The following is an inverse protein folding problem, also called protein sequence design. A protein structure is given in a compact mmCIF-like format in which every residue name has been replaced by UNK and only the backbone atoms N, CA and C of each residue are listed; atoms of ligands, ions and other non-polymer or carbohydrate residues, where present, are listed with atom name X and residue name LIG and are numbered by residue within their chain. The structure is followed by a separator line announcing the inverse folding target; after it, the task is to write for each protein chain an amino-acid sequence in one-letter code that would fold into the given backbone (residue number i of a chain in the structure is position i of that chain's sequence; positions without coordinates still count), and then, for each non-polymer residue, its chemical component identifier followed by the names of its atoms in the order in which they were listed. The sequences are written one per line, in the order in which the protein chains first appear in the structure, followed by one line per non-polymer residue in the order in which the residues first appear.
data_IF_309571543460
#
_entry.id   IF_309571543460
#
_cell.length_a   1.000
_cell.length_b   1.000
_cell.length_c   1.000
_cell.angle_alpha   90.00
_cell.angle_beta   90.00
_cell.angle_gamma   90.00
#
_symmetry.space_group_name_H-M   'P 1'
#
loop_
_entity.id
_entity.type
_entity.pdbx_description
1 polymer ?
#
# COMPACT_ATOMS: atom_id res chain seq x y z
N UNK A 1 -20.44 54.08 -18.26
CA UNK A 1 -20.52 53.18 -17.39
C UNK A 1 -20.54 53.27 -16.10
N UNK A 2 -21.85 52.60 -15.59
CA UNK A 2 -22.23 52.71 -14.47
C UNK A 2 -21.50 52.27 -13.05
N UNK A 3 -21.13 53.13 -12.06
CA UNK A 3 -20.47 52.52 -10.95
C UNK A 3 -20.50 51.60 -10.39
N UNK A 4 -21.99 51.04 -10.47
CA UNK A 4 -22.26 49.83 -9.77
C UNK A 4 -21.86 48.26 -11.20
N UNK A 5 -22.28 49.04 -12.16
CA UNK A 5 -21.50 47.80 -13.12
C UNK A 5 -19.92 47.68 -12.92
N UNK A 6 -19.01 48.43 -12.64
CA UNK A 6 -17.57 48.97 -12.61
C UNK A 6 -17.49 47.56 -11.31
N UNK A 7 -18.09 48.14 -10.27
CA UNK A 7 -17.92 47.33 -9.32
C UNK A 7 -17.62 45.95 -8.73
N UNK A 8 -19.04 45.45 -9.82
CA UNK A 8 -19.44 44.08 -10.16
C UNK A 8 -17.93 43.54 -11.38
N UNK A 9 -18.05 43.99 -12.22
CA UNK A 9 -16.62 43.54 -12.80
C UNK A 9 -15.60 43.31 -12.04
N UNK A 10 -14.98 44.89 -11.43
CA UNK A 10 -13.68 44.27 -10.03
C UNK A 10 -13.90 43.33 -9.06
N UNK A 11 -15.07 42.94 -8.59
CA UNK A 11 -15.13 41.81 -7.32
C UNK A 11 -14.86 40.74 -8.57
N UNK A 12 -15.52 40.71 -9.28
CA UNK A 12 -15.57 39.23 -10.00
C UNK A 12 -14.02 38.75 -10.58
N UNK A 13 -13.49 39.91 -10.95
CA UNK A 13 -12.48 39.31 -11.46
C UNK A 13 -11.17 39.42 -10.33
N UNK A 14 -11.56 39.76 -8.78
CA UNK A 14 -10.86 39.39 -7.91
C UNK A 14 -10.92 38.00 -7.24
N UNK A 15 -12.37 37.90 -7.44
CA UNK A 15 -12.93 36.36 -6.86
C UNK A 15 -11.85 35.07 -7.77
N UNK A 16 -12.07 35.55 -9.34
CA UNK A 16 -11.35 34.82 -10.62
C UNK A 16 -10.00 34.78 -9.84
N UNK A 17 -9.30 35.77 -9.99
CA UNK A 17 -7.89 35.99 -9.77
C UNK A 17 -7.46 34.94 -8.16
N UNK A 18 -8.19 35.10 -7.11
CA UNK A 18 -7.86 34.00 -6.11
C UNK A 18 -8.81 32.70 -6.28
N UNK A 19 -9.65 32.78 -7.18
CA UNK A 19 -9.50 30.75 -7.46
C UNK A 19 -8.65 30.18 -8.33
N UNK A 20 -7.94 30.91 -9.34
CA UNK A 20 -7.09 30.29 -10.43
C UNK A 20 -5.90 30.03 -9.47
N UNK A 21 -5.66 31.12 -8.51
CA UNK A 21 -4.16 31.05 -8.07
C UNK A 21 -4.21 29.89 -6.93
N UNK A 22 -5.25 29.66 -6.18
CA UNK A 22 -5.87 28.56 -5.29
C UNK A 22 -5.93 27.30 -5.86
N UNK A 23 -6.25 27.30 -7.36
CA UNK A 23 -6.51 25.78 -8.02
C UNK A 23 -5.15 26.33 -8.82
N UNK A 24 -4.29 26.66 -9.23
CA UNK A 24 -2.70 26.64 -9.89
C UNK A 24 -1.80 25.66 -8.84
N UNK A 25 -1.87 26.20 -7.33
CA UNK A 25 -1.25 25.77 -6.14
C UNK A 25 -1.65 24.41 -5.73
N UNK A 26 -2.92 24.31 -5.83
CA UNK A 26 -3.76 22.58 -6.04
C UNK A 26 -3.27 21.79 -7.19
N UNK A 27 -3.29 22.50 -8.12
CA UNK A 27 -2.77 21.29 -9.71
C UNK A 27 -1.50 21.28 -9.45
N UNK A 28 -0.64 21.92 -9.29
CA UNK A 28 0.68 22.12 -9.40
C UNK A 28 1.28 20.69 -8.44
N UNK A 29 0.60 20.46 -6.95
CA UNK A 29 0.48 19.70 -5.78
C UNK A 29 0.31 18.10 -6.27
N UNK A 30 -0.95 18.45 -7.08
CA UNK A 30 -1.56 17.07 -7.44
C UNK A 30 -0.41 16.69 -8.58
N UNK A 31 0.05 17.07 -9.46
CA UNK A 31 0.63 16.68 -10.64
C UNK A 31 2.24 16.14 -10.25
N UNK A 32 2.87 16.63 -8.87
CA UNK A 32 3.77 16.27 -8.09
C UNK A 32 3.36 14.66 -7.49
N UNK A 33 2.32 14.60 -6.70
CA UNK A 33 1.32 13.68 -5.89
C UNK A 33 1.48 12.42 -6.94
N UNK A 34 0.61 12.65 -8.50
CA UNK A 34 0.01 11.81 -8.91
C UNK A 34 1.50 11.01 -9.53
N UNK A 35 2.55 11.82 -9.97
CA UNK A 35 3.75 11.09 -10.10
C UNK A 35 4.81 10.11 -9.55
N UNK A 36 4.32 10.76 -7.81
CA UNK A 36 4.98 10.05 -6.89
C UNK A 36 3.99 9.02 -6.43
N UNK A 37 2.57 8.52 -6.70
CA UNK A 37 1.99 7.67 -7.15
C UNK A 37 2.21 6.19 -8.07
N UNK A 38 2.78 6.95 -9.34
CA UNK A 38 3.13 6.50 -10.90
C UNK A 38 4.09 5.26 -10.62
N UNK A 39 4.88 5.00 -9.62
CA UNK A 39 5.82 4.23 -9.85
C UNK A 39 6.28 3.82 -8.01
N UNK A 40 5.38 2.98 -7.54
CA UNK A 40 5.36 2.19 -6.11
C UNK A 40 6.71 1.46 -6.04
N UNK A 41 7.86 1.00 -5.28
CA UNK A 41 8.68 0.50 -5.19
C UNK A 41 8.74 -0.63 -4.57
N UNK A 42 7.47 -1.74 -5.60
CA UNK A 42 6.87 -2.60 -5.61
C UNK A 42 7.25 -3.91 -5.68
N UNK A 43 8.31 -4.06 -6.78
CA UNK A 43 8.65 -5.03 -7.59
C UNK A 43 10.12 -5.68 -6.87
N UNK A 44 10.13 -6.80 -6.17
CA UNK A 44 11.01 -7.56 -5.97
C UNK A 44 12.20 -7.07 -5.39
N UNK A 45 11.57 -6.06 -4.35
CA UNK A 45 12.77 -5.21 -3.14
C UNK A 45 12.76 -6.47 -1.99
N UNK A 46 13.39 -6.45 -1.31
CA UNK A 46 14.19 -6.96 -0.36
C UNK A 46 12.89 -6.64 0.68
N UNK A 47 12.72 -7.15 2.04
CA UNK A 47 11.65 -7.22 2.84
C UNK A 47 11.82 -5.67 3.79
N UNK A 48 13.43 -5.26 3.80
CA UNK A 48 13.40 -4.01 4.09
C UNK A 48 12.98 -3.10 3.61
N UNK A 49 13.48 -2.73 1.89
CA UNK A 49 12.76 -1.69 1.33
C UNK A 49 11.17 -1.44 1.27
N UNK A 50 10.44 -2.79 1.17
CA UNK A 50 9.11 -3.16 1.01
C UNK A 50 8.40 -2.09 2.31
N UNK A 51 9.09 -2.26 4.00
CA UNK A 51 8.66 -1.60 4.87
C UNK A 51 8.69 -0.06 5.00
N UNK A 52 9.89 0.12 4.23
CA UNK A 52 10.80 1.35 4.12
C UNK A 52 9.49 2.30 3.16
N UNK A 53 9.22 1.40 2.06
CA UNK A 53 8.26 2.28 0.72
C UNK A 53 6.74 2.51 1.79
N UNK A 54 6.13 1.48 2.63
CA UNK A 54 5.13 1.40 2.80
C UNK A 54 5.20 2.24 4.24
N UNK A 55 6.21 2.82 4.90
CA UNK A 55 6.49 4.05 5.95
C UNK A 55 6.25 5.15 5.42
N UNK A 56 6.77 5.36 3.97
CA UNK A 56 6.75 6.82 2.99
C UNK A 56 5.69 6.93 2.67
N UNK A 57 4.90 5.52 1.87
CA UNK A 57 3.10 5.71 1.26
C UNK A 57 2.03 5.73 2.66
N UNK A 58 2.53 5.41 3.99
CA UNK A 58 1.72 6.28 5.01
C UNK A 58 1.46 7.25 5.44
N UNK A 59 3.25 8.18 5.44
CA UNK A 59 3.09 9.26 5.29
C UNK A 59 2.65 10.02 4.76
N UNK A 60 2.71 9.90 2.89
CA UNK A 60 2.11 10.23 1.46
C UNK A 60 0.32 10.19 1.89
N UNK A 61 0.31 9.23 2.53
CA UNK A 61 -1.56 9.19 2.56
C UNK A 61 -2.04 10.23 3.63
N UNK A 62 -1.46 10.36 4.79
CA UNK A 62 -1.60 11.64 5.12
C UNK A 62 -1.20 12.70 4.40
N UNK A 63 -0.80 13.49 3.90
CA UNK A 63 -0.47 14.50 3.01
C UNK A 63 -1.35 14.70 1.92
N UNK A 64 -2.21 13.25 1.61
CA UNK A 64 -3.32 13.23 0.70
C UNK A 64 -4.53 13.26 1.11
N UNK A 65 -4.64 13.46 2.25
CA UNK A 65 -6.16 13.61 3.23
C UNK A 65 -5.44 14.77 3.99
N UNK A 66 -4.86 15.83 4.40
CA UNK A 66 -4.80 16.99 4.50
C UNK A 66 -4.79 17.76 3.06
N UNK A 67 -4.47 17.59 1.62
CA UNK A 67 -4.94 17.98 0.54
C UNK A 67 -6.40 18.07 0.75
N UNK A 68 -7.59 17.80 1.19
CA UNK A 68 -8.84 17.45 1.60
C UNK A 68 -9.56 19.20 1.71
N UNK A 69 -8.87 19.69 2.53
CA UNK A 69 -9.28 21.46 2.75
C UNK A 69 -9.11 22.13 1.87
N UNK A 70 -7.99 22.14 1.12
CA UNK A 70 -7.47 22.73 0.09
C UNK A 70 -8.62 22.56 -1.51
N UNK A 71 -9.01 21.47 -1.06
CA UNK A 71 -10.22 21.42 -2.44
C UNK A 71 -11.45 21.50 -2.21
N UNK A 72 -11.65 21.49 -0.87
CA UNK A 72 -13.00 21.97 -0.08
C UNK A 72 -13.17 23.18 -0.05
N UNK A 73 -11.58 24.17 -0.42
CA UNK A 73 -11.64 25.21 0.21
C UNK A 73 -12.47 26.07 -1.94
N UNK A 74 -11.41 25.20 -2.85
CA UNK A 74 -11.45 25.13 -4.17
C UNK A 74 -13.31 25.69 -4.68
N UNK A 75 -13.92 24.29 -3.99
CA UNK A 75 -14.87 24.08 -4.45
C UNK A 75 -15.92 24.65 -4.16
N UNK A 76 -15.96 25.52 -2.76
CA UNK A 76 -16.72 26.38 -2.01
C UNK A 76 -16.33 27.38 -2.63
N UNK A 77 -15.17 28.41 -3.34
CA UNK A 77 -15.05 29.14 -4.23
C UNK A 77 -16.02 29.24 -5.37
N UNK A 78 -16.11 27.67 -6.12
CA UNK A 78 -16.56 27.54 -7.09
C UNK A 78 -17.83 28.01 -6.90
N UNK A 79 -18.10 27.06 -6.12
CA UNK A 79 -19.54 27.01 -5.86
C UNK A 79 -20.30 28.34 -5.43
N UNK A 80 -19.54 29.58 -4.67
CA UNK A 80 -19.76 30.61 -4.53
C UNK A 80 -20.09 31.61 -5.85
N UNK A 81 -18.89 31.73 -6.84
CA UNK A 81 -19.52 32.18 -8.20
C UNK A 81 -20.40 31.49 -9.05
N UNK A 82 -19.88 30.10 -9.12
CA UNK A 82 -21.82 29.66 -9.86
C UNK A 82 -23.08 30.32 -9.37
N UNK A 83 -23.39 30.51 -7.76
CA UNK A 83 -24.82 31.10 -6.86
C UNK A 83 -25.05 32.55 -7.57
N UNK A 84 -23.72 33.42 -8.10
CA UNK A 84 -23.60 34.60 -8.26
C UNK A 84 -23.47 35.01 -9.70
N UNK A 85 -24.17 33.93 -10.12
CA UNK A 85 -23.80 33.95 -11.52
C UNK A 85 -22.72 34.83 -12.62
N UNK A 86 -21.56 34.24 -11.41
CA UNK A 86 -20.13 35.16 -12.20
C UNK A 86 -19.28 33.95 -12.53
N UNK A 87 -19.76 33.18 -13.49
CA UNK A 87 -18.61 31.77 -14.05
C UNK A 87 -18.53 32.40 -15.51
N UNK A 88 -17.80 31.52 -16.04
CA UNK A 88 -17.41 31.93 -17.69
C UNK A 88 -18.71 30.96 -18.39
N UNK A 89 -19.04 31.72 -19.89
CA UNK A 89 -20.01 31.21 -20.41
C UNK A 89 -19.25 29.61 -21.48
N UNK A 90 -17.77 29.84 -21.25
CA UNK A 90 -17.43 28.47 -21.87
C UNK A 90 -17.42 26.99 -20.86
N UNK A 91 -18.06 27.29 -19.47
CA UNK A 91 -18.18 26.43 -18.70
C UNK A 91 -16.37 25.96 -17.71
N UNK A 92 -15.51 26.72 -18.13
CA UNK A 92 -14.11 26.32 -17.58
C UNK A 92 -13.44 26.33 -16.53
N UNK A 93 -14.38 27.17 -15.65
CA UNK A 93 -14.27 27.14 -13.97
C UNK A 93 -14.92 25.73 -13.93
N UNK A 94 -16.08 25.13 -14.19
CA UNK A 94 -16.38 24.01 -13.64
C UNK A 94 -15.67 22.70 -14.20
N UNK A 95 -14.91 23.04 -15.58
CA UNK A 95 -14.37 21.64 -16.09
C UNK A 95 -12.77 21.48 -15.10
N UNK A 96 -12.17 22.76 -14.81
CA UNK A 96 -11.08 22.47 -13.77
C UNK A 96 -11.40 22.08 -12.23
N UNK A 97 -12.30 22.26 -11.94
CA UNK A 97 -13.25 21.81 -10.50
C UNK A 97 -13.72 20.31 -10.44
N UNK A 98 -14.27 20.14 -11.62
CA UNK A 98 -14.97 18.88 -11.67
C UNK A 98 -13.37 17.61 -12.64
N UNK A 99 -12.48 18.36 -13.35
CA UNK A 99 -11.35 17.88 -13.35
C UNK A 99 -10.42 17.30 -12.02
N UNK A 100 -10.35 18.77 -11.18
CA UNK A 100 -9.84 18.40 -10.12
C UNK A 100 -9.94 17.80 -8.65
N UNK A 101 -11.01 17.44 -8.76
CA UNK A 101 -11.91 16.51 -7.95
C UNK A 101 -11.97 14.73 -8.31
N UNK A 102 -12.04 14.92 -9.70
CA UNK A 102 -11.79 13.45 -9.97
C UNK A 102 -10.34 12.59 -10.61
N UNK A 103 -9.49 13.80 -10.77
CA UNK A 103 -8.34 13.53 -10.18
C UNK A 103 -7.62 13.32 -8.69
N UNK A 104 -8.08 13.87 -7.82
CA UNK A 104 -7.46 13.57 -5.98
C UNK A 104 -8.66 12.73 -5.66
N UNK A 105 -9.83 12.11 -6.51
CA UNK A 105 -10.32 11.10 -5.69
C UNK A 105 -9.53 9.75 -6.63
N UNK A 106 -8.95 9.81 -7.85
CA UNK A 106 -8.35 8.73 -8.23
C UNK A 106 -7.15 8.43 -7.69
N UNK A 107 -6.32 9.94 -7.41
CA UNK A 107 -5.20 9.10 -6.53
C UNK A 107 -5.45 8.95 -5.18
N UNK A 108 -6.49 9.70 -4.43
CA UNK A 108 -6.90 8.96 -2.95
C UNK A 108 -6.98 7.00 -2.78
N UNK A 109 -8.09 6.58 -4.35
CA UNK A 109 -8.26 5.54 -4.37
C UNK A 109 -6.76 4.47 -4.71
N UNK A 110 -5.82 5.04 -5.46
CA UNK A 110 -4.44 4.92 -5.92
C UNK A 110 -3.55 4.21 -4.68
N UNK A 111 -3.42 5.79 -3.94
CA UNK A 111 -2.36 4.99 -2.56
C UNK A 111 -3.05 4.31 -1.82
N UNK A 112 -4.55 4.38 -1.50
CA UNK A 112 -5.34 3.05 -0.75
C UNK A 112 -4.89 2.09 -1.17
N UNK A 113 -4.64 1.57 -2.53
CA UNK A 113 -4.63 -0.11 -3.21
C UNK A 113 -2.91 0.10 -2.94
N UNK A 114 -2.13 1.07 -3.04
CA UNK A 114 -0.63 0.25 -2.54
C UNK A 114 -0.56 0.15 -1.30
N UNK A 115 -1.27 1.18 -0.48
CA UNK A 115 -1.21 0.28 1.05
C UNK A 115 -1.28 -0.78 1.07
N UNK A 116 -2.45 -1.05 0.86
CA UNK A 116 -3.42 -2.59 1.29
C UNK A 116 -2.22 -3.62 0.19
N UNK A 117 -1.47 -3.76 -0.88
CA UNK A 117 -0.90 -4.27 -1.72
C UNK A 117 0.45 -4.42 0.03
N UNK A 118 0.95 -3.31 -0.33
CA UNK A 118 2.33 -3.26 0.46
C UNK A 118 1.77 -4.13 2.14
N UNK A 119 1.06 -3.53 2.77
CA UNK A 119 0.53 -4.28 4.13
C UNK A 119 0.43 -5.90 3.69
N UNK A 120 -0.24 -6.63 3.00
CA UNK A 120 -0.35 -7.42 2.62
C UNK A 120 0.70 -8.71 2.19
N UNK A 121 1.86 -7.96 1.33
CA UNK A 121 2.99 -8.55 1.57
C UNK A 121 3.57 -8.32 2.72
N UNK A 122 3.73 -7.51 3.02
CA UNK A 122 4.79 -7.42 4.46
C UNK A 122 4.55 -8.33 5.30
N UNK A 123 2.69 -8.60 5.79
CA UNK A 123 1.98 -9.25 6.45
C UNK A 123 2.44 -11.46 6.03
N UNK A 124 2.47 -11.41 5.06
CA UNK A 124 2.81 -12.65 4.52
C UNK A 124 4.21 -13.31 4.53
N UNK A 125 5.23 -12.18 4.49
CA UNK A 125 6.80 -12.21 4.75
C UNK A 125 6.89 -12.69 6.30
N UNK A 126 6.19 -11.94 7.19
CA UNK A 126 6.39 -11.80 8.68
C UNK A 126 5.53 -13.40 9.05
N UNK A 127 4.39 -13.81 8.75
CA UNK A 127 3.78 -15.17 8.87
C UNK A 127 4.79 -16.36 8.48
N UNK A 128 5.76 -16.23 7.47
CA UNK A 128 6.74 -17.07 6.97
C UNK A 128 7.47 -16.98 7.64
N UNK A 129 8.65 -15.62 8.21
CA UNK A 129 9.30 -15.59 8.94
C UNK A 129 9.48 -16.37 10.53
N UNK A 130 7.88 -16.23 10.88
CA UNK A 130 7.54 -16.91 12.28
C UNK A 130 7.61 -18.61 11.69
N UNK A 131 6.79 -19.07 10.98
CA UNK A 131 6.84 -20.23 10.50
C UNK A 131 8.17 -20.71 10.33
N UNK A 132 9.31 -20.47 9.76
CA UNK A 132 10.57 -20.55 9.60
C UNK A 132 10.96 -20.38 11.24
N UNK A 133 11.42 -19.46 11.69
CA UNK A 133 12.15 -19.56 13.30
C UNK A 133 10.67 -20.91 13.95
N UNK A 134 9.59 -21.30 14.07
CA UNK A 134 9.20 -22.47 14.76
C UNK A 134 9.56 -23.24 14.27
N UNK A 135 10.00 -23.27 13.07
CA UNK A 135 10.29 -25.06 12.20
C UNK A 135 12.18 -24.93 12.85
N UNK A 136 12.92 -23.97 12.81
CA UNK A 136 13.95 -23.85 13.22
C UNK A 136 14.19 -24.26 14.90
N UNK A 137 13.21 -23.59 15.89
CA UNK A 137 13.10 -24.11 16.95
C UNK A 137 12.79 -25.34 17.86
N UNK A 138 12.26 -26.06 16.50
CA UNK A 138 11.72 -27.15 17.00
C UNK A 138 12.57 -28.17 16.58
N UNK A 139 13.31 -28.06 15.38
CA UNK A 139 14.73 -29.10 15.36
C UNK A 139 15.82 -28.85 16.00
N UNK A 140 15.93 -27.81 16.32
CA UNK A 140 17.04 -27.49 17.80
C UNK A 140 16.24 -28.45 18.86
N UNK A 141 15.01 -28.33 18.93
CA UNK A 141 14.40 -29.25 20.26
C UNK A 141 14.66 -30.62 19.86
N UNK A 142 14.48 -31.38 18.51
CA UNK A 142 14.44 -32.48 18.12
C UNK A 142 16.14 -33.18 18.43
N UNK A 143 17.41 -32.23 17.63
CA UNK A 143 18.38 -32.78 18.06
C UNK A 143 18.93 -32.38 19.62
N UNK A 144 18.35 -31.89 20.38
CA UNK A 144 18.35 -32.50 21.31
C UNK A 144 17.88 -33.53 22.25
N UNK A 145 16.36 -33.36 22.14
CA UNK A 145 16.10 -35.06 22.74
C UNK A 145 16.68 -35.71 21.75
N UNK A 146 17.65 -36.46 20.68
CA UNK A 146 18.37 -37.16 19.86
C UNK A 146 19.33 -37.30 20.58
N UNK A 147 20.25 -36.04 20.98
CA UNK A 147 21.48 -36.07 21.57
C UNK A 147 21.30 -36.40 23.29
N UNK A 148 20.29 -36.29 23.73
CA UNK A 148 19.83 -37.08 25.13
C UNK A 148 19.62 -38.04 25.54
N UNK A 149 19.12 -39.00 24.22
CA UNK A 149 18.72 -40.59 24.13
C UNK A 149 19.70 -40.93 23.86
N UNK A 150 20.68 -40.61 22.69
CA UNK A 150 21.81 -41.19 22.65
C UNK A 150 23.07 -40.79 23.73
N UNK A 151 23.39 -40.11 24.30
CA UNK A 151 24.23 -39.88 25.16
C UNK A 151 24.16 -40.10 27.06
N UNK A 152 22.86 -39.22 27.30
CA UNK A 152 22.58 -38.93 28.38
C UNK A 152 21.73 -39.81 29.43
N UNK A 153 20.64 -40.77 28.41
CA UNK A 153 19.63 -41.27 29.09
C UNK A 153 20.23 -42.63 29.46
N UNK A 154 20.33 -42.47 30.74
CA UNK A 154 20.21 -44.00 31.60
C UNK A 154 19.12 -44.85 30.71
N UNK A 155 18.26 -44.82 30.10
CA UNK A 155 17.13 -45.92 29.97
C UNK A 155 17.73 -47.38 28.97
N UNK A 156 17.09 -48.64 29.42
CA UNK A 156 17.92 -49.32 28.48
C UNK A 156 17.78 -49.50 27.31
N UNK A 157 18.56 -50.32 26.10
CA UNK A 157 18.06 -50.22 24.62
C UNK A 157 16.42 -49.93 24.26
N UNK A 158 15.95 -51.38 24.82
CA UNK A 158 14.40 -50.98 24.19
C UNK A 158 13.69 -49.97 24.33
N UNK A 159 14.19 -49.39 25.52
CA UNK A 159 13.31 -48.03 26.15
C UNK A 159 13.60 -47.19 25.12
N UNK A 160 14.91 -47.10 24.50
CA UNK A 160 15.73 -45.94 23.60
C UNK A 160 15.47 -46.30 22.23
N UNK A 161 15.14 -47.06 21.89
CA UNK A 161 14.43 -47.96 20.37
C UNK A 161 13.45 -47.59 20.03
N UNK A 162 12.50 -47.34 21.45
CA UNK A 162 11.06 -46.97 21.70
C UNK A 162 10.96 -45.68 21.09
N UNK A 163 11.69 -45.17 22.15
CA UNK A 163 11.98 -43.51 22.43
C UNK A 163 12.04 -42.88 20.52
N UNK A 164 13.13 -43.38 20.07
CA UNK A 164 13.69 -42.94 18.61
C UNK A 164 12.74 -43.37 17.66
N UNK A 165 11.56 -44.38 17.39
CA UNK A 165 10.41 -44.73 16.48
C UNK A 165 9.27 -43.27 17.14
N UNK A 166 9.34 -43.20 17.98
CA UNK A 166 8.01 -42.07 18.08
C UNK A 166 8.40 -40.68 17.77
N UNK A 167 9.98 -40.45 18.01
CA UNK A 167 10.64 -39.24 17.26
C UNK A 167 10.64 -39.41 15.69
N UNK A 168 11.11 -40.64 14.87
CA UNK A 168 11.22 -40.58 13.40
C UNK A 168 9.44 -40.21 13.02
N UNK A 169 8.47 -40.91 14.12
CA UNK A 169 7.22 -40.72 13.71
C UNK A 169 6.76 -39.39 12.87
N UNK A 170 6.82 -38.32 14.39
CA UNK A 170 6.78 -36.98 13.93
C UNK A 170 7.85 -36.36 13.34
N UNK A 171 8.71 -36.92 12.89
CA UNK A 171 9.42 -36.05 11.80
C UNK A 171 9.04 -36.14 10.14
N UNK A 172 8.58 -37.93 10.33
CA UNK A 172 7.75 -37.48 9.22
C UNK A 172 6.28 -37.16 8.79
N UNK A 173 5.71 -36.92 9.51
CA UNK A 173 4.36 -35.67 9.52
C UNK A 173 4.59 -34.37 9.20
N UNK A 174 6.15 -33.72 9.85
CA UNK A 174 6.35 -32.77 10.30
C UNK A 174 6.86 -31.84 8.41
N UNK A 175 8.03 -33.18 7.53
CA UNK A 175 8.48 -33.15 6.82
C UNK A 175 7.82 -32.77 5.89
N UNK A 176 6.20 -33.65 5.74
CA UNK A 176 4.89 -33.56 5.16
C UNK A 176 4.49 -31.89 4.86
N UNK A 177 4.99 -30.99 6.00
CA UNK A 177 3.86 -29.77 6.34
C UNK A 177 5.42 -28.55 5.67
N UNK A 178 6.50 -28.88 5.89
CA UNK A 178 7.36 -28.37 5.52
C UNK A 178 7.23 -28.12 4.03
N UNK A 179 6.84 -29.37 3.25
CA UNK A 179 7.39 -29.26 1.79
C UNK A 179 5.94 -28.69 1.37
N UNK A 180 4.81 -28.68 1.90
CA UNK A 180 3.80 -27.82 1.15
C UNK A 180 4.47 -26.06 1.91
N UNK A 181 4.59 -26.13 3.33
CA UNK A 181 5.04 -24.58 3.32
C UNK A 181 5.67 -24.21 1.74
N UNK A 182 6.91 -25.00 1.74
CA UNK A 182 7.81 -24.28 0.77
C UNK A 182 7.43 -24.54 -0.54
N UNK A 183 6.46 -25.30 -1.21
CA UNK A 183 5.95 -25.20 -2.75
C UNK A 183 4.73 -24.33 -2.47
N UNK A 184 3.96 -24.15 -1.56
CA UNK A 184 2.80 -22.53 -1.23
C UNK A 184 3.65 -21.32 -0.96
N UNK A 185 5.17 -21.66 -0.79
CA UNK A 185 6.18 -20.37 -0.87
C UNK A 185 6.56 -20.33 -2.63
N UNK A 186 7.24 -20.96 -3.24
CA UNK A 186 7.57 -21.28 -4.76
C UNK A 186 5.94 -20.40 -5.22
N UNK A 187 4.99 -21.04 -5.31
CA UNK A 187 3.44 -20.78 -6.20
C UNK A 187 3.08 -19.31 -5.87
N UNK A 188 2.76 -18.75 -4.70
CA UNK A 188 2.75 -17.86 -3.98
C UNK A 188 4.22 -16.72 -4.70
N UNK A 189 5.21 -16.96 -4.40
CA UNK A 189 5.97 -15.94 -4.94
C UNK A 189 6.01 -15.76 -6.22
N UNK A 190 5.87 -16.84 -7.33
CA UNK A 190 5.77 -16.74 -8.83
C UNK A 190 3.89 -16.16 -9.07
N UNK A 191 3.04 -16.53 -8.28
CA UNK A 191 1.90 -15.70 -8.38
C UNK A 191 1.47 -13.95 -8.12
N UNK A 192 2.82 -13.92 -7.15
CA UNK A 192 2.73 -12.65 -6.88
C UNK A 192 3.76 -12.03 -8.20
N UNK A 193 4.09 -12.58 -8.74
CA UNK A 193 5.15 -11.98 -9.89
C UNK A 193 4.32 -12.34 -11.15
N UNK A 194 3.13 -13.13 -11.14
CA UNK A 194 2.33 -13.23 -12.16
C UNK A 194 1.47 -12.07 -12.11
N UNK A 195 0.96 -11.62 -10.83
CA UNK A 195 -0.24 -10.92 -10.75
C UNK A 195 0.21 -9.44 -11.13
N UNK A 196 1.52 -9.08 -11.22
CA UNK A 196 1.98 -8.13 -11.09
C UNK A 196 2.37 -7.67 -12.57
N UNK A 197 2.77 -8.60 -13.21
CA UNK A 197 3.06 -8.65 -14.64
C UNK A 197 1.76 -8.43 -15.54
N UNK A 198 0.30 -9.50 -15.21
CA UNK A 198 -0.97 -8.88 -16.05
C UNK A 198 -1.42 -7.73 -15.78
N UNK A 199 -0.94 -6.69 -14.88
CA UNK A 199 -1.61 -5.37 -14.22
C UNK A 199 -0.81 -4.71 -15.33
N UNK A 200 0.40 -4.71 -15.34
CA UNK A 200 1.02 -3.86 -16.53
C UNK A 200 1.19 -3.92 -18.09
N UNK A 201 0.47 -5.27 -18.73
CA UNK A 201 0.04 -5.60 -19.79
C UNK A 201 -1.32 -4.83 -20.04
N UNK A 202 -2.15 -4.66 -19.32
CA UNK A 202 -3.04 -3.96 -19.22
C UNK A 202 -2.74 -2.49 -19.65
N UNK A 203 -1.93 -1.85 -19.44
CA UNK A 203 -1.48 -0.64 -20.26
C UNK A 203 -0.67 -0.50 -21.41
N UNK A 204 -0.88 -1.37 -22.59
CA UNK A 204 -0.58 -1.28 -23.93
C UNK A 204 -1.71 -1.50 -24.46
#
# INVERSE_FOLDING_TARGET
MSMERRLKIEETWRLWQKFLEDFSRFEDWLKISEQTAAFPSSSCVLYTVAKEELKKFEAFQRQVHESLTQLELINKQYRRLARENRTDSACKLKQMVHEGNQRWDNLQKRVTSILRRLKHFIGQREEFETARDSILVWLTEMDLQLTNIEHFSECDVQAKIKQLKVSHCFFCVKDRMLLKTYLYYNYQLKGLCLALVSVEEDKN
#
